data_IF_672163743242
#
_entry.id   IF_672163743242
#
_cell.length_a   1.000
_cell.length_b   1.000
_cell.length_c   1.000
_cell.angle_alpha   90.00
_cell.angle_beta   90.00
_cell.angle_gamma   90.00
#
_symmetry.space_group_name_H-M   'P 1'
#
loop_
_entity.id
_entity.type
_entity.pdbx_description
1 polymer ?
#
# COMPACT_ATOMS: atom_id res chain seq x y z
N UNK A 1 18.83 -0.50 6.87
CA UNK A 1 18.51 -0.61 8.36
C UNK A 1 17.41 0.80 8.46
N UNK A 2 16.73 0.39 8.82
CA UNK A 2 15.86 1.54 9.69
C UNK A 2 16.38 1.69 10.65
N UNK A 3 16.40 2.68 11.56
CA UNK A 3 16.68 3.56 12.45
C UNK A 3 15.61 3.48 13.33
N UNK A 4 15.67 2.52 14.15
CA UNK A 4 14.40 1.71 15.22
C UNK A 4 13.64 3.27 16.18
N UNK A 5 14.21 4.42 15.73
CA UNK A 5 14.07 5.14 16.62
C UNK A 5 13.55 6.07 16.06
N UNK A 6 13.15 5.94 14.82
CA UNK A 6 12.56 7.09 13.80
C UNK A 6 11.28 7.61 13.98
N UNK A 7 10.38 8.43 14.11
CA UNK A 7 9.49 8.50 14.30
C UNK A 7 8.69 8.84 13.30
N UNK A 8 7.36 8.10 12.48
CA UNK A 8 7.04 8.01 11.28
C UNK A 8 5.85 9.10 11.33
N UNK A 9 5.30 9.91 9.93
CA UNK A 9 3.96 10.44 10.44
C UNK A 9 3.25 9.87 8.46
N UNK A 10 2.30 8.86 8.52
CA UNK A 10 1.84 8.28 7.38
C UNK A 10 0.83 9.65 7.12
N UNK A 11 1.06 9.81 5.58
CA UNK A 11 -0.56 10.52 5.55
C UNK A 11 -0.83 9.91 4.34
N UNK A 12 -2.12 10.54 4.59
CA UNK A 12 -3.11 9.78 3.49
C UNK A 12 -4.36 10.63 3.13
N UNK A 13 -5.29 10.52 1.96
CA UNK A 13 -6.14 11.26 1.72
C UNK A 13 -7.51 11.06 2.43
N UNK A 14 -7.77 10.11 2.63
CA UNK A 14 -8.80 9.26 3.35
C UNK A 14 -8.99 7.73 4.59
N UNK A 15 -9.71 7.58 4.89
CA UNK A 15 -9.76 6.11 5.76
C UNK A 15 -9.63 4.88 5.16
N UNK A 16 -10.02 4.81 3.74
CA UNK A 16 -9.53 3.50 3.12
C UNK A 16 -8.71 2.93 2.74
N UNK A 17 -7.53 4.26 2.13
CA UNK A 17 -6.19 4.47 2.27
C UNK A 17 -5.41 4.24 3.16
N UNK A 18 -5.51 5.11 4.29
CA UNK A 18 -5.29 4.09 5.81
C UNK A 18 -5.04 3.26 5.99
N UNK A 19 -6.21 2.25 6.26
CA UNK A 19 -6.66 0.85 6.26
C UNK A 19 -5.82 0.00 5.50
N UNK A 20 -5.70 0.40 4.42
CA UNK A 20 -4.67 -0.38 3.61
C UNK A 20 -3.28 -0.81 3.91
N UNK A 21 -2.92 1.32 3.97
CA UNK A 21 -1.55 1.44 4.70
C UNK A 21 -1.36 0.49 5.80
N UNK A 22 -2.04 0.81 6.86
CA UNK A 22 -2.51 0.02 7.75
C UNK A 22 -2.08 -1.77 7.82
N UNK A 23 -2.56 -2.22 6.77
CA UNK A 23 -2.62 -3.65 6.96
C UNK A 23 -1.55 -4.05 6.16
N UNK A 24 -0.50 -3.23 5.22
CA UNK A 24 0.50 -3.73 4.74
C UNK A 24 1.83 -3.08 5.87
N UNK A 25 1.82 -2.32 6.61
CA UNK A 25 2.58 -1.79 7.82
C UNK A 25 2.40 -2.66 9.22
N UNK A 26 1.33 -3.18 9.34
CA UNK A 26 1.02 -4.12 10.43
C UNK A 26 2.36 -5.10 10.77
N UNK A 27 2.88 -5.55 9.58
CA UNK A 27 3.98 -6.74 9.84
C UNK A 27 5.21 -5.67 10.28
N UNK A 28 5.40 -4.93 9.55
CA UNK A 28 6.43 -3.24 10.35
C UNK A 28 6.34 -2.50 11.50
N UNK A 29 6.03 -3.61 12.62
CA UNK A 29 5.94 -3.51 13.91
C UNK A 29 7.06 -2.07 14.48
N UNK A 30 6.02 -1.44 15.39
CA UNK A 30 6.75 -0.22 16.00
C UNK A 30 7.06 0.95 15.96
N UNK A 31 7.49 1.25 14.16
CA UNK A 31 8.19 2.12 13.22
C UNK A 31 7.56 3.34 13.25
N UNK A 32 5.94 3.39 12.98
CA UNK A 32 4.80 4.62 12.98
C UNK A 32 4.12 5.10 14.07
N UNK A 33 4.27 6.30 13.69
CA UNK A 33 3.99 7.03 15.20
C UNK A 33 2.92 7.89 15.18
N UNK A 34 2.52 7.88 13.95
CA UNK A 34 0.78 8.65 13.92
C UNK A 34 0.57 8.55 12.48
N UNK A 35 -1.13 7.73 11.81
CA UNK A 35 -1.75 8.39 10.79
C UNK A 35 -2.24 9.30 10.76
N UNK A 36 -2.17 10.02 9.68
CA UNK A 36 -3.16 11.65 9.70
C UNK A 36 -3.42 11.05 8.83
N UNK A 37 -4.77 11.73 8.54
CA UNK A 37 -5.72 12.29 7.83
C UNK A 37 -6.19 13.29 7.36
N UNK A 38 -6.17 13.45 5.44
CA UNK A 38 -6.97 15.08 5.31
C UNK A 38 -7.86 15.04 4.58
N UNK A 39 -8.58 13.69 5.64
CA UNK A 39 -10.01 13.77 5.22
C UNK A 39 -10.83 14.58 6.66
N UNK A 40 -12.65 14.46 6.45
CA UNK A 40 -12.89 14.93 7.69
C UNK A 40 -13.47 13.89 8.47
N UNK A 41 -13.11 12.37 8.24
CA UNK A 41 -13.98 11.43 9.08
C UNK A 41 -13.35 11.42 10.75
N UNK A 42 -14.21 12.11 11.33
CA UNK A 42 -13.92 12.96 12.89
C UNK A 42 -14.64 11.75 13.60
N UNK A 43 -14.64 10.58 13.38
CA UNK A 43 -15.02 9.09 13.81
C UNK A 43 -14.58 7.74 13.58
N UNK A 44 -13.55 7.93 12.67
CA UNK A 44 -12.33 6.84 12.23
C UNK A 44 -12.09 6.15 13.60
N UNK A 45 -12.54 4.42 12.86
CA UNK A 45 -12.16 3.38 13.65
C UNK A 45 -10.88 2.81 13.68
N UNK A 46 -10.63 3.37 12.08
CA UNK A 46 -8.71 3.02 11.99
C UNK A 46 -7.30 3.58 12.74
N UNK A 47 -8.22 4.74 13.52
CA UNK A 47 -7.17 4.87 15.00
C UNK A 47 -6.27 6.02 13.89
N UNK A 48 -6.77 6.35 12.73
CA UNK A 48 -5.61 7.68 12.73
C UNK A 48 -6.22 9.04 13.64
N UNK A 49 -5.78 10.72 13.27
CA UNK A 49 -6.07 11.42 13.59
C UNK A 49 -6.22 12.33 12.22
N UNK A 50 -7.55 12.88 11.67
CA UNK A 50 -7.93 14.04 11.25
C UNK A 50 -7.20 15.54 11.17
N UNK A 51 -6.74 15.64 10.01
CA UNK A 51 -5.42 17.20 10.63
C UNK A 51 -6.42 18.34 10.86
N UNK A 52 -7.58 18.28 10.33
CA UNK A 52 -8.16 19.38 11.32
C UNK A 52 -9.04 18.70 12.69
N UNK A 53 -9.03 17.86 13.27
CA UNK A 53 -9.03 17.61 14.60
C UNK A 53 -8.09 17.67 15.46
N UNK A 54 -6.57 17.04 14.88
CA UNK A 54 -5.25 17.94 15.75
C UNK A 54 -5.35 19.75 15.85
N UNK A 55 -5.72 20.18 14.66
CA UNK A 55 -5.83 21.53 14.54
C UNK A 55 -6.97 21.95 15.42
N UNK A 56 -8.02 21.42 15.58
CA UNK A 56 -8.99 21.75 16.85
C UNK A 56 -8.91 21.77 18.29
N UNK A 57 -7.71 20.70 18.33
CA UNK A 57 -6.23 21.00 20.10
C UNK A 57 -7.54 19.36 20.35
N UNK A 58 -7.59 18.28 19.62
CA UNK A 58 -8.11 16.98 19.80
C UNK A 58 -6.35 16.12 19.84
N UNK A 59 -6.06 15.08 20.55
CA UNK A 59 -5.25 14.56 20.48
C UNK A 59 -5.85 13.01 20.56
N UNK A 60 -4.68 11.96 20.20
CA UNK A 60 -5.17 10.42 20.04
C UNK A 60 -5.70 9.78 21.51
N UNK A 61 -4.92 10.53 22.48
CA UNK A 61 -4.91 10.33 23.87
C UNK A 61 -6.56 10.33 24.45
N UNK A 62 -6.56 11.40 23.79
CA UNK A 62 -8.25 11.88 24.82
C UNK A 62 -9.08 10.74 24.34
N UNK A 63 -9.95 10.94 25.69
CA UNK A 63 -11.63 9.56 25.83
C UNK A 63 -12.24 9.98 24.76
N UNK A 64 -12.55 9.17 24.02
CA UNK A 64 -13.73 8.96 23.19
C UNK A 64 -14.86 8.97 24.01
N UNK A 65 -15.96 10.06 23.79
CA UNK A 65 -17.39 10.17 24.17
C UNK A 65 -18.25 10.77 23.40
N UNK A 66 -18.47 10.04 22.46
CA UNK A 66 -19.57 10.65 21.40
C UNK A 66 -21.29 11.19 21.82
N UNK A 67 -21.27 11.86 21.50
CA UNK A 67 -22.42 12.83 22.26
C UNK A 67 -23.96 11.88 22.15
N UNK A 68 -24.99 11.42 22.71
CA UNK A 68 -25.79 10.44 23.15
C UNK A 68 -26.86 11.27 22.77
N UNK A 69 -27.82 11.09 21.26
CA UNK A 69 -28.70 11.97 20.75
C UNK A 69 -29.93 12.83 21.54
N UNK A 70 -30.35 12.90 23.12
CA UNK A 70 -31.17 13.38 23.70
C UNK A 70 -30.15 14.41 24.72
N UNK A 71 -28.84 14.25 24.56
CA UNK A 71 -27.70 15.33 25.44
C UNK A 71 -27.81 16.89 24.14
N UNK A 72 -28.39 16.59 23.38
CA UNK A 72 -27.96 17.74 22.05
C UNK A 72 -28.08 19.13 22.55
N UNK A 73 -27.48 19.84 23.07
CA UNK A 73 -27.67 21.45 23.41
C UNK A 73 -28.94 21.81 22.96
N UNK A 74 -29.96 22.19 22.93
CA UNK A 74 -31.11 22.86 22.40
C UNK A 74 -32.13 24.16 23.49
N UNK A 75 -32.70 24.90 22.13
CA UNK A 75 -33.50 25.83 23.29
C UNK A 75 -34.32 25.06 24.34
N UNK A 76 -34.98 25.74 25.38
CA UNK A 76 -35.65 25.49 25.87
C UNK A 76 -36.72 24.78 25.44
N UNK A 77 -37.90 24.15 26.09
CA UNK A 77 -38.83 23.10 25.54
C UNK A 77 -38.57 22.55 24.03
N UNK A 78 -37.83 21.86 23.52
CA UNK A 78 -37.81 21.39 22.30
C UNK A 78 -37.38 19.76 22.75
N UNK A 79 -37.89 19.34 21.89
CA UNK A 79 -38.05 17.96 21.91
C UNK A 79 -37.27 17.51 21.08
N UNK A 80 -36.35 16.21 21.44
CA UNK A 80 -36.03 14.95 21.13
C UNK A 80 -36.32 13.67 20.82
N UNK A 81 -36.30 13.43 19.25
CA UNK A 81 -37.34 12.02 19.37
C UNK A 81 -36.58 10.92 18.39
N UNK A 82 -36.90 10.10 18.58
CA UNK A 82 -36.57 8.87 17.63
C UNK A 82 -37.69 8.81 16.44
N UNK A 83 -37.18 9.25 15.12
CA UNK A 83 -37.97 8.68 13.69
C UNK A 83 -37.79 7.17 13.19
N UNK A 84 -38.93 6.41 12.50
CA UNK A 84 -38.73 5.94 11.57
C UNK A 84 -37.46 5.62 11.08
N UNK A 85 -36.92 4.12 10.52
CA UNK A 85 -35.64 4.71 9.93
C UNK A 85 -34.24 4.79 10.00
N UNK A 86 -34.29 4.29 11.82
CA UNK A 86 -32.77 4.43 12.68
C UNK A 86 -32.59 6.04 12.72
N UNK A 87 -32.73 7.08 12.97
CA UNK A 87 -32.38 8.41 13.31
C UNK A 87 -33.52 8.94 13.95
N UNK A 88 -33.03 10.25 14.52
CA UNK A 88 -33.35 11.41 15.24
C UNK A 88 -34.30 12.68 14.72
N UNK A 89 -35.26 13.21 15.18
CA UNK A 89 -35.29 14.23 14.79
C UNK A 89 -35.71 15.32 16.43
N UNK A 90 -35.04 16.15 16.26
CA UNK A 90 -35.63 17.57 16.73
C UNK A 90 -36.94 18.29 16.42
N UNK A 91 -37.80 18.43 17.04
CA UNK A 91 -38.87 19.09 17.16
C UNK A 91 -39.46 20.66 17.84
N UNK A 92 -39.95 21.26 17.44
CA UNK A 92 -40.49 22.48 18.32
C UNK A 92 -42.45 22.78 18.03
N UNK A 93 -43.37 22.61 19.22
CA UNK A 93 -44.67 22.63 18.79
C UNK A 93 -45.31 21.58 17.90
N UNK A 94 -44.37 20.34 17.57
CA UNK A 94 -45.03 19.32 16.57
C UNK A 94 -44.23 19.91 15.28
N UNK A 95 -43.76 20.97 14.98
CA UNK A 95 -43.01 21.39 13.78
C UNK A 95 -41.63 20.47 14.05
N UNK A 96 -41.11 19.95 12.30
CA UNK A 96 -39.66 19.71 12.27
C UNK A 96 -38.74 20.60 12.37
N UNK A 97 -37.33 20.58 13.20
CA UNK A 97 -36.57 21.72 13.14
C UNK A 97 -35.26 21.05 12.61
N UNK A 98 -34.83 19.81 13.07
CA UNK A 98 -33.82 18.94 12.72
C UNK A 98 -34.02 17.59 12.61
N UNK A 99 -33.19 16.86 11.83
CA UNK A 99 -32.72 15.71 11.36
C UNK A 99 -31.63 15.18 12.25
N UNK A 100 -31.39 14.17 13.25
CA UNK A 100 -30.01 13.68 13.86
C UNK A 100 -29.69 12.47 12.58
N UNK A 101 -28.60 12.25 12.43
CA UNK A 101 -27.88 11.35 12.13
C UNK A 101 -27.19 10.35 12.78
N UNK A 102 -27.33 9.35 13.44
CA UNK A 102 -26.19 8.38 14.09
C UNK A 102 -25.31 7.99 13.46
N UNK A 103 -24.34 7.94 14.26
CA UNK A 103 -22.65 7.21 13.96
C UNK A 103 -22.97 5.42 13.78
N UNK A 104 -22.18 5.04 13.11
CA UNK A 104 -22.66 3.71 13.19
C UNK A 104 -22.04 2.72 14.77
N UNK A 105 -22.25 1.79 15.36
CA UNK A 105 -23.33 1.16 14.83
C UNK A 105 -24.73 1.96 15.44
N UNK A 106 -26.00 2.16 14.47
CA UNK A 106 -27.06 2.93 14.54
C UNK A 106 -27.55 2.60 15.99
N UNK A 107 -27.50 1.56 16.88
CA UNK A 107 -28.17 0.95 17.85
C UNK A 107 -27.58 1.93 18.67
N UNK A 108 -26.75 2.21 18.70
CA UNK A 108 -25.56 3.15 20.03
C UNK A 108 -26.58 4.67 20.05
N UNK A 109 -27.44 5.09 19.05
CA UNK A 109 -27.62 6.56 18.88
C UNK A 109 -26.58 7.58 19.33
N UNK A 110 -25.42 7.75 19.16
CA UNK A 110 -24.23 8.73 19.14
C UNK A 110 -24.29 9.56 17.89
N UNK A 111 -24.92 10.90 18.07
CA UNK A 111 -25.27 12.18 17.22
C UNK A 111 -23.48 12.04 16.26
N UNK A 112 -24.04 11.55 14.89
CA UNK A 112 -22.83 12.03 13.62
C UNK A 112 -23.30 13.62 13.32
N UNK A 113 -24.11 13.37 12.75
CA UNK A 113 -24.73 14.85 12.30
C UNK A 113 -26.18 15.38 12.67
N UNK A 114 -26.46 16.59 12.75
CA UNK A 114 -27.45 17.52 12.68
C UNK A 114 -27.85 18.70 11.54
N UNK A 115 -28.88 17.76 10.86
CA UNK A 115 -29.56 18.73 9.91
C UNK A 115 -30.51 20.01 10.26
N UNK A 116 -30.56 20.61 10.23
CA UNK A 116 -30.91 21.74 10.65
C UNK A 116 -31.92 22.03 9.30
N UNK A 117 -33.16 22.32 9.31
CA UNK A 117 -34.52 22.90 8.48
C UNK A 117 -34.74 24.58 8.68
N UNK A 118 -35.29 24.91 7.81
CA UNK A 118 -36.28 26.13 7.71
C UNK A 118 -37.77 25.55 8.42
N UNK A 119 -39.04 26.47 7.74
CA UNK A 119 -40.06 26.21 8.25
C UNK A 119 -40.77 25.35 7.39
N UNK A 120 -40.39 25.07 6.38
CA UNK A 120 -40.93 24.61 4.97
C UNK A 120 -40.22 23.15 5.18
N UNK A 121 -39.34 22.87 5.84
CA UNK A 121 -38.59 21.82 6.08
C UNK A 121 -37.64 21.37 5.18
N UNK A 122 -37.04 22.37 4.50
CA UNK A 122 -35.68 22.46 3.91
C UNK A 122 -34.53 22.75 4.32
N UNK A 123 -33.43 22.14 3.74
CA UNK A 123 -32.18 21.82 4.48
C UNK A 123 -31.19 23.25 4.48
N UNK A 124 -31.22 23.63 6.05
CA UNK A 124 -30.22 25.06 5.61
C UNK A 124 -29.04 24.99 6.55
N UNK A 125 -28.60 24.05 7.37
CA UNK A 125 -27.31 23.59 7.71
C UNK A 125 -27.47 22.44 8.26
N UNK A 126 -26.10 21.43 8.46
CA UNK A 126 -25.62 20.78 9.24
C UNK A 126 -24.31 20.82 9.73
N UNK A 127 -25.12 20.16 11.32
CA UNK A 127 -23.81 20.33 12.39
C UNK A 127 -23.01 18.97 12.35
N UNK A 128 -21.70 18.72 11.88
CA UNK A 128 -21.05 17.45 12.33
C UNK A 128 -20.38 17.40 13.46
N UNK A 129 -20.54 16.15 14.02
CA UNK A 129 -20.23 16.09 15.72
C UNK A 129 -18.66 15.24 15.54
N UNK A 130 -17.87 15.07 16.37
CA UNK A 130 -16.89 13.79 16.39
C UNK A 130 -16.60 13.18 17.31
N UNK A 131 -15.71 12.14 17.44
CA UNK A 131 -16.16 11.05 18.40
C UNK A 131 -15.51 11.28 19.71
N UNK A 132 -15.59 12.55 19.90
CA UNK A 132 -15.27 13.33 21.57
C UNK A 132 -16.86 13.94 21.92
N UNK A 133 -17.78 13.95 21.13
CA UNK A 133 -19.62 14.51 21.84
C UNK A 133 -19.40 16.16 21.46
N UNK A 134 -18.52 16.44 20.42
CA UNK A 134 -18.24 18.32 20.19
C UNK A 134 -18.54 17.99 18.64
N UNK A 135 -19.22 19.69 18.85
CA UNK A 135 -19.89 19.98 17.17
C UNK A 135 -18.06 20.38 16.45
N UNK A 136 -17.82 19.59 15.36
CA UNK A 136 -16.84 20.24 14.88
C UNK A 136 -16.48 21.11 13.60
N UNK A 137 -17.72 20.83 12.92
CA UNK A 137 -18.19 21.58 11.70
C UNK A 137 -19.85 22.11 11.75
N UNK A 138 -19.88 23.41 11.27
CA UNK A 138 -21.11 23.73 10.47
C UNK A 138 -21.12 23.90 8.67
N UNK A 139 -21.93 22.86 8.19
CA UNK A 139 -21.88 23.50 6.83
C UNK A 139 -23.25 24.08 6.73
N UNK A 140 -23.10 25.46 5.48
CA UNK A 140 -24.34 25.98 5.03
C UNK A 140 -24.49 26.00 3.57
N UNK A 141 -25.97 25.57 3.43
CA UNK A 141 -26.52 25.44 2.18
C UNK A 141 -27.60 26.65 1.50
N UNK A 142 -27.31 27.07 0.47
CA UNK A 142 -27.75 28.11 0.08
C UNK A 142 -28.32 27.79 -1.27
N UNK A 143 -29.95 27.25 -1.68
CA UNK A 143 -30.35 26.81 -2.97
C UNK A 143 -29.97 25.25 -3.49
N UNK A 144 -29.96 24.55 -2.19
CA UNK A 144 -29.16 22.81 -2.32
C UNK A 144 -27.51 22.99 -2.50
N UNK A 145 -26.68 24.35 -3.10
CA UNK A 145 -25.24 23.80 -3.10
C UNK A 145 -24.80 24.73 -1.72
N UNK A 146 -23.80 23.98 -1.34
CA UNK A 146 -22.90 24.08 -0.71
C UNK A 146 -21.76 25.34 -0.52
N UNK A 147 -22.42 26.33 0.43
CA UNK A 147 -21.36 27.49 0.38
C UNK A 147 -20.40 27.42 0.73
N UNK A 148 -20.02 27.26 2.73
CA UNK A 148 -19.17 27.30 3.45
C UNK A 148 -19.14 26.34 4.29
N UNK A 149 -18.78 25.54 4.61
CA UNK A 149 -18.14 24.74 5.97
C UNK A 149 -17.13 25.24 6.72
N UNK A 150 -17.84 25.76 8.26
CA UNK A 150 -16.82 26.33 9.25
C UNK A 150 -16.50 24.98 10.31
N UNK A 151 -15.15 25.88 10.96
CA UNK A 151 -14.59 24.50 11.57
C UNK A 151 -14.62 25.12 13.24
N UNK A 152 -14.81 24.05 13.94
CA UNK A 152 -14.92 24.87 15.53
C UNK A 152 -13.93 23.84 16.32
N UNK A 153 -12.89 24.51 17.25
CA UNK A 153 -12.55 23.91 18.08
C UNK A 153 -12.66 23.43 19.24
N UNK A 154 -12.34 22.48 20.10
CA UNK A 154 -12.34 21.82 21.41
C UNK A 154 -13.51 22.81 22.49
N UNK A 155 -13.23 24.18 22.36
CA UNK A 155 -14.04 25.31 22.85
C UNK A 155 -15.26 25.60 22.09
N UNK A 156 -15.51 25.46 20.76
CA UNK A 156 -16.49 25.91 20.20
C UNK A 156 -16.00 27.21 19.29
N UNK A 157 -14.96 27.73 19.60
CA UNK A 157 -14.40 29.00 18.71
C UNK A 157 -13.89 28.33 17.20
N UNK A 158 -14.58 29.04 16.29
CA UNK A 158 -14.16 29.25 14.82
C UNK A 158 -12.48 29.08 14.85
N UNK A 159 -12.01 28.26 14.02
CA UNK A 159 -10.60 28.06 13.44
C UNK A 159 -10.36 28.38 11.67
N UNK A 160 -11.22 28.16 11.48
CA UNK A 160 -11.13 27.32 9.94
C UNK A 160 -12.69 27.84 8.99
N UNK A 161 -12.12 27.97 7.96
CA UNK A 161 -13.44 27.77 6.88
C UNK A 161 -13.14 27.28 5.73
N UNK A 162 -13.50 26.42 4.76
CA UNK A 162 -13.66 26.18 3.53
C UNK A 162 -13.96 27.53 2.48
N UNK A 163 -12.98 27.70 1.29
CA UNK A 163 -13.31 28.60 0.50
C UNK A 163 -14.37 28.08 -0.46
N UNK A 164 -15.89 28.96 -0.65
CA UNK A 164 -16.51 28.20 -1.58
C UNK A 164 -15.49 27.62 -2.93
N UNK A 165 -16.61 26.58 -3.79
CA UNK A 165 -16.24 26.17 -4.63
C UNK A 165 -14.69 25.93 -5.10
N UNK A 166 -13.98 25.88 -4.16
CA UNK A 166 -12.44 25.26 -3.84
C UNK A 166 -12.26 24.55 -2.50
N UNK A 167 -10.63 23.70 -3.20
CA UNK A 167 -10.18 22.84 -1.82
C UNK A 167 -9.78 23.86 -1.17
N UNK A 168 -9.48 25.07 -1.33
CA UNK A 168 -8.97 25.96 -0.11
C UNK A 168 -9.60 26.14 0.99
N UNK A 169 -8.55 26.61 1.93
CA UNK A 169 -9.38 26.99 3.55
C UNK A 169 -8.77 28.04 3.69
N UNK A 170 -9.25 28.82 4.71
CA UNK A 170 -8.78 30.15 5.41
C UNK A 170 -8.76 29.67 6.98
N UNK A 171 -7.72 29.73 7.28
CA UNK A 171 -7.11 29.31 8.94
C UNK A 171 -7.21 30.93 9.58
N UNK A 172 -7.43 30.95 10.74
CA UNK A 172 -7.48 31.68 11.99
C UNK A 172 -7.93 31.16 13.33
N UNK A 173 -6.98 32.02 14.06
CA UNK A 173 -7.15 31.89 15.61
C UNK A 173 -6.10 30.94 16.04
N UNK A 174 -4.68 30.64 15.12
CA UNK A 174 -4.05 29.44 15.50
C UNK A 174 -2.69 30.20 14.93
N UNK A 175 -2.66 31.35 15.25
CA UNK A 175 -1.03 31.56 15.28
C UNK A 175 -0.07 31.76 14.11
N UNK A 176 0.55 31.56 13.99
CA UNK A 176 1.76 31.06 13.17
C UNK A 176 0.71 30.43 12.03
N UNK A 177 -0.14 29.65 12.31
CA UNK A 177 -0.62 28.94 10.80
C UNK A 177 -2.12 29.68 10.42
N UNK A 178 -2.62 31.10 10.78
CA UNK A 178 -3.70 31.96 10.63
C UNK A 178 -3.88 32.48 8.48
N UNK A 179 -3.96 32.00 7.96
CA UNK A 179 -3.87 32.95 6.47
C UNK A 179 -4.44 31.67 5.44
N UNK A 180 -4.43 31.56 4.31
CA UNK A 180 -5.24 30.66 2.98
C UNK A 180 -4.34 30.16 2.92
N UNK A 181 -4.85 29.29 2.64
CA UNK A 181 -4.54 27.74 2.38
C UNK A 181 -5.25 27.13 0.99
N UNK A 182 -4.32 26.68 -0.15
CA UNK A 182 -4.79 26.26 -1.66
C UNK A 182 -5.46 24.64 -1.89
N UNK A 183 -4.99 24.23 -0.36
CA UNK A 183 -5.81 22.80 0.00
C UNK A 183 -5.29 22.00 1.08
N UNK A 184 -6.04 21.15 1.76
CA UNK A 184 -5.04 20.68 2.90
C UNK A 184 -4.12 20.04 2.71
N UNK A 185 -3.43 19.76 1.70
CA UNK A 185 -1.39 19.42 2.18
C UNK A 185 -0.86 20.32 1.88
N UNK A 186 -1.36 21.88 1.74
CA UNK A 186 -0.61 23.00 1.47
C UNK A 186 -0.89 23.56 3.80
N UNK A 187 -1.82 23.10 4.13
CA UNK A 187 -2.18 23.07 5.43
C UNK A 187 -1.25 22.16 6.27
N UNK A 188 -0.99 21.14 6.05
CA UNK A 188 -0.21 19.93 6.89
C UNK A 188 1.11 20.69 6.30
N UNK A 189 1.62 21.04 5.46
CA UNK A 189 3.41 21.15 5.72
C UNK A 189 3.68 22.36 6.36
N UNK A 190 2.48 23.58 6.23
CA UNK A 190 2.50 24.68 7.28
C UNK A 190 2.29 23.88 8.77
N UNK A 191 1.81 23.05 9.22
CA UNK A 191 1.68 22.56 10.35
C UNK A 191 3.03 21.72 11.21
N UNK A 192 3.09 20.94 10.24
CA UNK A 192 4.49 20.01 10.44
C UNK A 192 5.82 21.04 10.56
N UNK A 193 6.09 22.29 9.57
CA UNK A 193 6.75 23.23 10.32
C UNK A 193 6.79 24.46 11.59
N UNK A 194 5.47 23.92 11.60
CA UNK A 194 4.94 25.45 12.79
C UNK A 194 5.17 23.98 14.16
N UNK A 195 5.18 22.82 14.24
CA UNK A 195 5.27 21.76 15.31
C UNK A 195 6.56 21.00 15.29
N UNK A 196 7.91 21.77 14.50
CA UNK A 196 8.99 21.18 14.23
C UNK A 196 9.00 19.52 14.14
N UNK A 197 7.89 19.23 13.51
CA UNK A 197 8.05 17.76 13.17
C UNK A 197 8.94 17.19 11.77
N UNK A 198 9.98 18.03 11.62
CA UNK A 198 10.54 17.90 10.36
C UNK A 198 11.74 16.85 10.63
N UNK A 199 11.75 16.53 12.29
CA UNK A 199 12.47 15.45 12.39
C UNK A 199 11.60 13.90 12.52
N UNK A 200 10.60 14.18 11.93
CA UNK A 200 10.03 12.59 11.55
C UNK A 200 10.19 12.63 10.30
N UNK A 201 9.85 11.23 9.77
CA UNK A 201 9.81 11.14 8.32
C UNK A 201 8.46 11.06 8.36
N UNK A 202 8.61 11.32 6.58
CA UNK A 202 6.60 11.19 6.14
C UNK A 202 6.55 10.10 5.12
N UNK A 203 5.86 9.18 5.47
CA UNK A 203 5.46 8.15 4.74
C UNK A 203 4.08 8.30 4.05
N UNK A 204 4.00 8.37 3.01
CA UNK A 204 2.54 8.09 2.09
C UNK A 204 2.92 7.06 0.55
N UNK A 205 1.27 6.49 0.41
CA UNK A 205 1.08 5.73 -0.39
C UNK A 205 1.00 6.93 -1.77
N UNK A 206 0.56 7.65 -2.04
CA UNK A 206 0.40 8.40 -3.05
C UNK A 206 1.62 9.73 -2.73
N UNK A 207 2.45 9.43 -4.06
CA UNK A 207 3.86 10.38 -3.80
C UNK A 207 3.66 11.55 -4.10
N UNK A 208 2.61 12.16 -4.87
CA UNK A 208 2.12 13.36 -4.79
C UNK A 208 2.15 14.51 -3.59
N UNK A 209 1.71 13.41 -2.29
CA UNK A 209 1.49 13.75 -0.88
C UNK A 209 3.05 14.32 -0.65
N UNK A 210 3.77 13.69 -1.20
CA UNK A 210 5.06 13.83 -0.93
C UNK A 210 6.41 15.01 -1.30
N UNK A 211 5.68 15.25 -2.36
CA UNK A 211 6.07 16.23 -3.20
C UNK A 211 6.70 17.35 -2.38
N UNK A 212 7.73 18.23 -2.77
CA UNK A 212 8.09 19.29 -1.57
C UNK A 212 7.64 19.28 -0.17
N UNK A 213 7.90 18.22 0.34
CA UNK A 213 8.24 18.14 1.87
C UNK A 213 9.09 18.14 2.59
N UNK A 214 9.65 19.16 3.33
CA UNK A 214 10.62 19.83 3.78
C UNK A 214 11.20 18.84 5.00
N UNK A 215 11.16 17.16 4.96
CA UNK A 215 11.44 16.61 6.09
C UNK A 215 11.63 15.13 5.28
N UNK A 216 12.14 13.54 5.76
CA UNK A 216 12.41 12.44 5.05
C UNK A 216 10.95 11.80 4.70
N UNK A 217 11.18 11.86 3.15
CA UNK A 217 10.11 11.31 2.72
C UNK A 217 10.15 9.72 2.45
N UNK A 218 8.99 8.64 2.84
CA UNK A 218 9.02 7.49 2.48
C UNK A 218 7.76 7.30 1.32
N UNK A 219 8.42 6.64 -0.03
CA UNK A 219 7.43 6.66 -0.68
C UNK A 219 7.01 4.88 -0.68
N UNK A 220 5.46 4.75 -0.08
CA UNK A 220 5.00 3.21 -0.02
C UNK A 220 4.59 2.85 -1.30
N UNK A 221 5.42 2.28 -2.20
CA UNK A 221 4.67 1.50 -3.25
C UNK A 221 3.91 0.29 -3.17
N UNK A 222 2.28 0.35 -3.60
CA UNK A 222 1.77 -0.82 -3.36
C UNK A 222 1.09 -1.05 -4.80
N UNK A 223 1.29 -0.40 -5.75
CA UNK A 223 1.20 -0.45 -7.34
C UNK A 223 2.02 -0.93 -8.24
N UNK A 224 1.49 -2.02 -8.77
CA UNK A 224 2.21 -2.97 -10.00
C UNK A 224 2.02 -1.79 -11.19
N UNK A 225 3.59 -2.11 -11.82
CA UNK A 225 3.75 -1.32 -13.39
C UNK A 225 4.36 0.00 -12.60
N UNK A 226 4.25 0.67 -11.75
CA UNK A 226 4.42 2.64 -11.67
C UNK A 226 5.62 2.50 -12.23
N UNK A 227 5.53 4.10 -12.90
CA UNK A 227 6.36 4.03 -14.00
C UNK A 227 7.25 5.43 -13.52
N UNK A 228 8.68 4.49 -12.68
CA UNK A 228 9.36 5.43 -11.34
C UNK A 228 9.81 6.24 -12.00
N UNK A 229 10.50 6.26 -13.46
CA UNK A 229 11.16 7.30 -13.56
C UNK A 229 10.53 8.64 -14.00
N UNK A 230 8.98 8.21 -13.92
CA UNK A 230 8.01 9.63 -14.21
C UNK A 230 7.44 10.29 -12.70
N UNK A 231 7.72 9.44 -11.61
CA UNK A 231 7.34 9.44 -10.26
C UNK A 231 8.70 10.03 -9.88
N UNK A 232 9.89 9.47 -10.14
CA UNK A 232 10.99 10.38 -9.49
C UNK A 232 11.62 11.60 -9.94
N UNK A 233 10.75 12.24 -10.96
CA UNK A 233 11.37 12.98 -12.32
C UNK A 233 10.49 14.30 -11.61
N UNK A 234 9.35 14.27 -10.52
CA UNK A 234 8.74 14.84 -9.98
C UNK A 234 9.09 15.87 -8.47
N UNK A 235 10.64 14.91 -7.90
CA UNK A 235 10.89 14.90 -6.89
C UNK A 235 12.68 15.63 -6.60
N UNK A 236 12.84 16.39 -6.30
CA UNK A 236 14.23 17.42 -6.32
C UNK A 236 15.45 16.88 -5.49
N UNK A 237 14.84 15.46 -4.19
CA UNK A 237 15.58 14.58 -3.84
C UNK A 237 14.63 13.09 -3.34
N UNK A 238 15.19 12.12 -3.94
CA UNK A 238 14.32 10.76 -4.13
C UNK A 238 13.54 10.65 -3.03
N UNK A 239 12.82 9.82 -2.51
CA UNK A 239 12.62 9.55 -1.18
C UNK A 239 13.16 8.09 -1.25
N UNK A 240 12.81 8.12 0.23
CA UNK A 240 13.21 6.20 0.82
C UNK A 240 11.99 5.58 -0.07
N UNK A 241 12.35 4.23 -0.89
CA UNK A 241 10.97 3.68 -1.37
C UNK A 241 10.98 2.44 -0.66
N UNK A 242 10.08 2.38 -0.33
CA UNK A 242 9.95 0.77 0.40
C UNK A 242 8.35 0.17 -0.43
N UNK A 243 9.05 -0.60 -1.12
CA UNK A 243 7.97 -1.60 -2.13
C UNK A 243 7.22 -3.12 -1.72
N UNK A 244 6.10 -2.84 -1.53
CA UNK A 244 4.97 -4.19 -1.05
C UNK A 244 4.97 -5.13 -2.86
N UNK A 245 4.93 -4.55 -3.98
CA UNK A 245 4.63 -4.75 -4.85
C UNK A 245 5.28 -6.67 -5.58
N UNK A 246 4.88 -7.25 -6.17
CA UNK A 246 5.86 -8.42 -6.64
C UNK A 246 7.15 -7.85 -7.83
N UNK A 247 7.06 -6.72 -8.48
CA UNK A 247 7.95 -6.48 -9.37
C UNK A 247 9.47 -5.76 -8.53
N UNK A 248 10.16 -5.27 -9.29
CA UNK A 248 11.51 -5.20 -8.56
C UNK A 248 12.08 -3.86 -9.34
N UNK A 249 12.51 -3.04 -9.20
CA UNK A 249 13.50 -1.99 -10.09
C UNK A 249 15.52 -1.60 -9.24
N UNK A 250 15.82 -0.78 -10.58
CA UNK A 250 17.17 -0.28 -9.82
C UNK A 250 17.84 0.69 -10.67
N UNK A 251 16.44 1.48 -10.69
CA UNK A 251 17.10 3.26 -10.68
C UNK A 251 17.30 4.09 -10.00
N UNK A 252 16.90 3.61 -8.16
CA UNK A 252 16.86 4.50 -7.41
C UNK A 252 18.14 3.78 -6.63
N UNK A 253 19.05 4.16 -6.18
CA UNK A 253 19.73 3.65 -4.98
C UNK A 253 18.96 3.78 -3.42
N UNK A 254 18.15 4.20 -3.27
CA UNK A 254 16.94 4.34 -2.35
C UNK A 254 15.55 3.86 -2.04
N UNK A 255 16.09 2.85 -2.82
CA UNK A 255 15.15 1.21 -3.14
C UNK A 255 15.09 0.21 -2.18
N UNK A 256 14.50 0.31 -1.20
CA UNK A 256 13.59 -1.19 -0.94
C UNK A 256 12.82 -2.42 -0.97
N UNK A 257 12.98 -2.92 -1.57
CA UNK A 257 11.74 -3.96 -1.57
C UNK A 257 11.60 -4.88 0.12
N UNK A 258 9.92 -4.89 -0.13
CA UNK A 258 9.47 -5.54 1.27
C UNK A 258 9.09 -6.74 0.71
N UNK A 259 9.28 -8.31 1.41
CA UNK A 259 9.14 -9.10 1.03
C UNK A 259 7.67 -9.92 2.56
N UNK A 260 6.75 -10.21 2.13
CA UNK A 260 5.73 -10.65 3.06
C UNK A 260 6.33 -12.13 3.19
N UNK A 261 6.84 -12.62 3.75
CA UNK A 261 7.23 -14.22 4.02
C UNK A 261 8.96 -13.99 4.64
N UNK A 262 8.64 -15.58 5.39
CA UNK A 262 9.33 -16.03 5.76
C UNK A 262 10.09 -17.25 4.60
N UNK A 263 11.14 -16.83 4.06
CA UNK A 263 12.16 -18.21 3.03
C UNK A 263 12.70 -19.33 4.01
N UNK A 264 11.75 -19.64 4.19
CA UNK A 264 12.11 -21.39 5.18
C UNK A 264 13.23 -21.76 3.72
N UNK A 265 13.90 -23.03 4.05
CA UNK A 265 14.92 -23.62 3.95
C UNK A 265 13.99 -24.68 3.03
N UNK A 266 14.50 -24.60 1.63
CA UNK A 266 13.96 -25.43 0.93
C UNK A 266 14.63 -27.00 1.17
N UNK A 267 13.62 -28.01 1.88
CA UNK A 267 14.20 -29.16 2.61
C UNK A 267 14.46 -30.04 1.29
N UNK A 268 13.56 -30.08 0.56
CA UNK A 268 13.67 -30.94 -0.91
C UNK A 268 13.42 -30.17 -1.90
N UNK A 269 14.20 -29.50 -3.20
CA UNK A 269 14.03 -28.60 -4.28
C UNK A 269 13.36 -30.01 -5.21
N UNK A 270 11.79 -29.17 -5.90
CA UNK A 270 11.25 -30.13 -6.60
C UNK A 270 11.68 -30.05 -8.18
N UNK A 271 11.89 -31.43 -8.81
CA UNK A 271 12.49 -31.28 -10.07
C UNK A 271 11.64 -30.23 -11.02
N UNK A 272 11.44 -28.87 -11.14
CA UNK A 272 10.31 -28.59 -12.01
C UNK A 272 10.97 -27.14 -11.90
N UNK A 273 11.06 -26.64 -13.40
CA UNK A 273 11.72 -25.90 -14.16
C UNK A 273 10.66 -24.77 -14.67
N UNK A 274 10.80 -23.29 -14.41
CA UNK A 274 10.17 -22.16 -15.25
C UNK A 274 10.84 -21.41 -15.57
N UNK A 275 10.41 -21.15 -17.12
CA UNK A 275 10.86 -20.78 -17.32
C UNK A 275 9.92 -19.32 -18.15
N UNK A 276 10.19 -17.99 -18.24
CA UNK A 276 9.72 -17.02 -18.62
C UNK A 276 9.89 -16.40 -20.19
N UNK A 277 9.27 -16.65 -20.81
CA UNK A 277 9.52 -15.70 -22.69
C UNK A 277 8.37 -15.08 -23.15
N UNK A 278 8.81 -13.69 -24.06
CA UNK A 278 8.05 -13.41 -24.86
C UNK A 278 8.35 -13.49 -26.30
N UNK A 279 9.61 -14.49 -26.86
CA UNK A 279 9.70 -14.86 -27.80
C UNK A 279 9.85 -16.74 -27.72
N UNK A 280 9.53 -16.79 -29.12
CA UNK A 280 9.43 -18.61 -29.41
C UNK A 280 10.95 -18.97 -29.92
N UNK A 281 12.11 -17.75 -29.53
CA UNK A 281 13.19 -18.57 -29.30
C UNK A 281 14.06 -18.98 -27.66
N UNK A 282 14.33 -20.07 -27.47
CA UNK A 282 14.87 -20.11 -25.95
C UNK A 282 15.80 -21.14 -26.68
N UNK A 283 17.57 -20.58 -25.79
CA UNK A 283 18.43 -21.23 -25.89
C UNK A 283 18.84 -22.94 -25.38
N UNK A 284 19.09 -23.83 -26.21
CA UNK A 284 19.11 -25.13 -25.99
C UNK A 284 17.76 -25.75 -25.15
N UNK A 285 16.63 -25.44 -25.91
CA UNK A 285 15.52 -26.16 -24.99
C UNK A 285 15.23 -27.48 -25.32
N UNK A 286 15.68 -27.89 -26.74
CA UNK A 286 15.47 -29.34 -27.15
C UNK A 286 16.27 -30.00 -26.59
N UNK A 287 17.12 -29.39 -26.70
CA UNK A 287 18.61 -30.78 -25.94
C UNK A 287 18.51 -30.70 -24.35
N UNK A 288 17.83 -29.86 -23.41
CA UNK A 288 18.15 -29.50 -22.28
C UNK A 288 16.80 -30.38 -21.79
N UNK A 289 15.65 -30.58 -22.95
CA UNK A 289 14.27 -31.62 -22.32
C UNK A 289 14.75 -32.61 -22.60
N UNK A 290 15.63 -32.89 -23.72
CA UNK A 290 15.95 -34.33 -23.29
C UNK A 290 16.74 -35.18 -22.75
N UNK A 291 17.36 -34.15 -22.49
CA UNK A 291 18.75 -34.63 -21.48
C UNK A 291 18.18 -34.54 -19.49
N UNK A 292 17.02 -33.81 -19.60
CA UNK A 292 16.39 -34.21 -18.28
C UNK A 292 14.90 -34.36 -17.87
N UNK A 293 14.89 -35.96 -18.77
CA UNK A 293 13.11 -36.18 -18.95
C UNK A 293 12.67 -36.08 -17.34
N UNK A 294 13.44 -36.37 -16.33
CA UNK A 294 13.18 -36.15 -14.97
C UNK A 294 12.59 -34.83 -14.51
N UNK A 295 12.67 -34.01 -15.00
CA UNK A 295 12.16 -32.60 -14.50
C UNK A 295 11.35 -32.28 -15.53
N UNK A 296 9.94 -31.13 -14.78
CA UNK A 296 9.44 -31.05 -15.98
C UNK A 296 9.28 -29.71 -16.07
N UNK A 297 9.28 -29.07 -17.40
CA UNK A 297 9.42 -27.87 -17.83
C UNK A 297 8.00 -27.05 -17.39
N UNK A 298 8.09 -26.07 -17.04
CA UNK A 298 6.86 -25.23 -17.35
C UNK A 298 7.36 -23.88 -18.12
N UNK A 299 7.20 -23.84 -19.40
CA UNK A 299 7.49 -22.55 -20.03
C UNK A 299 6.26 -21.60 -20.53
N UNK A 300 6.58 -20.78 -19.96
CA UNK A 300 5.29 -19.50 -19.91
C UNK A 300 5.76 -18.62 -20.63
N UNK A 301 4.79 -17.30 -21.08
CA UNK A 301 4.27 -16.49 -22.28
C UNK A 301 3.26 -15.55 -21.98
N UNK A 302 3.84 -14.45 -21.61
CA UNK A 302 2.59 -13.45 -21.29
C UNK A 302 1.74 -13.06 -22.41
N UNK A 303 2.30 -13.68 -23.70
CA UNK A 303 1.46 -13.54 -25.33
C UNK A 303 1.11 -14.29 -25.74
N UNK A 304 0.49 -14.53 -26.39
CA UNK A 304 0.07 -15.78 -27.54
C UNK A 304 1.62 -16.04 -28.27
N UNK A 305 1.50 -17.52 -27.99
CA UNK A 305 2.90 -18.58 -28.77
C UNK A 305 2.62 -19.00 -30.11
N UNK A 306 3.95 -19.35 -30.39
CA UNK A 306 4.28 -19.67 -32.18
C UNK A 306 3.85 -20.73 -31.58
N UNK A 307 3.15 -21.73 -32.90
CA UNK A 307 3.26 -22.76 -33.31
C UNK A 307 4.76 -23.81 -33.34
N UNK A 308 5.87 -22.95 -33.44
CA UNK A 308 7.32 -23.73 -33.02
C UNK A 308 7.70 -23.90 -31.29
N UNK A 309 6.89 -22.67 -30.77
CA UNK A 309 6.79 -23.14 -28.93
C UNK A 309 6.09 -24.37 -28.72
N UNK A 310 4.84 -24.00 -29.33
CA UNK A 310 3.60 -24.87 -28.74
C UNK A 310 3.70 -26.89 -29.52
N UNK A 311 5.32 -26.97 -29.74
CA UNK A 311 5.52 -28.25 -30.60
C UNK A 311 6.14 -28.78 -29.26
N UNK A 312 6.77 -27.92 -28.56
CA UNK A 312 7.73 -28.52 -27.35
C UNK A 312 6.74 -29.08 -26.29
N UNK A 313 5.23 -28.71 -26.41
CA UNK A 313 4.17 -29.85 -25.70
C UNK A 313 4.41 -31.87 -26.24
N UNK A 314 5.19 -31.56 -26.96
CA UNK A 314 5.18 -33.19 -27.73
C UNK A 314 5.51 -34.20 -26.77
N UNK A 315 6.90 -33.45 -25.93
CA UNK A 315 7.53 -34.25 -24.90
C UNK A 315 6.79 -34.44 -23.20
N UNK A 316 6.35 -35.13 -23.02
CA UNK A 316 5.59 -35.13 -21.99
C UNK A 316 6.08 -34.68 -20.38
N UNK A 317 7.47 -34.35 -20.61
CA UNK A 317 7.98 -33.62 -19.11
C UNK A 317 7.70 -31.83 -19.85
N UNK A 318 7.02 -31.47 -20.79
CA UNK A 318 6.72 -30.16 -20.99
C UNK A 318 5.53 -29.85 -20.72
N UNK A 319 5.17 -28.52 -20.59
CA UNK A 319 4.11 -27.70 -20.25
C UNK A 319 3.94 -26.11 -20.78
N UNK A 320 3.52 -25.92 -21.96
CA UNK A 320 3.45 -24.39 -22.58
C UNK A 320 2.35 -23.83 -21.60
N UNK A 321 2.65 -22.85 -21.18
CA UNK A 321 1.76 -21.91 -21.01
C UNK A 321 1.64 -20.56 -21.48
N UNK A 322 0.65 -20.14 -22.33
CA UNK A 322 0.39 -18.65 -23.10
C UNK A 322 -0.86 -17.84 -21.93
N UNK A 323 -0.30 -16.81 -22.65
CA UNK A 323 -1.03 -15.81 -22.23
C UNK A 323 -1.40 -15.44 -20.66
N UNK A 324 -0.03 -15.86 -20.05
CA UNK A 324 0.18 -15.88 -18.44
C UNK A 324 -0.30 -14.28 -17.78
N UNK A 325 -0.98 -13.86 -17.01
CA UNK A 325 -1.56 -13.01 -15.87
C UNK A 325 -0.13 -12.51 -15.16
N UNK A 326 0.08 -11.63 -14.74
CA UNK A 326 1.48 -11.53 -13.85
C UNK A 326 1.30 -12.29 -12.27
N UNK A 327 -0.15 -12.58 -11.92
CA UNK A 327 -0.44 -13.23 -10.36
C UNK A 327 0.02 -14.34 -10.79
N UNK A 328 -0.23 -15.29 -12.27
CA UNK A 328 -0.07 -16.99 -12.40
C UNK A 328 1.35 -17.29 -12.55
N UNK A 329 2.09 -15.55 -12.81
CA UNK A 329 3.51 -15.60 -13.27
C UNK A 329 4.24 -15.79 -11.75
N UNK A 330 3.73 -15.03 -10.32
CA UNK A 330 3.80 -15.68 -9.15
C UNK A 330 3.67 -16.88 -8.74
N UNK A 331 2.40 -17.42 -9.38
CA UNK A 331 2.35 -18.81 -8.60
C UNK A 331 3.28 -19.77 -9.30
N UNK A 332 3.89 -19.70 -10.33
CA UNK A 332 4.57 -20.61 -11.16
C UNK A 332 6.08 -20.22 -10.61
N UNK A 333 6.82 -19.05 -10.09
CA UNK A 333 7.51 -18.68 -9.29
C UNK A 333 7.51 -19.69 -7.88
N UNK A 334 6.40 -19.38 -7.09
CA UNK A 334 6.54 -20.04 -5.73
C UNK A 334 6.44 -21.41 -6.21
N UNK A 335 5.95 -22.04 -7.22
CA UNK A 335 6.00 -23.60 -7.43
C UNK A 335 7.32 -24.27 -7.84
N UNK A 336 7.93 -23.62 -8.55
CA UNK A 336 9.05 -24.28 -9.44
C UNK A 336 10.10 -23.86 -8.00
N UNK A 337 11.30 -24.88 -8.25
CA UNK A 337 12.73 -24.67 -7.31
C UNK A 337 13.67 -24.31 -8.45
N UNK A 338 13.76 -24.26 -10.01
CA UNK A 338 14.57 -23.81 -10.71
C UNK A 338 14.32 -22.91 -11.56
N UNK A 339 14.69 -22.06 -12.23
CA UNK A 339 14.75 -20.58 -13.21
C UNK A 339 15.29 -20.80 -14.11
N UNK A 340 15.24 -21.33 -15.62
CA UNK A 340 16.13 -20.90 -16.56
C UNK A 340 16.34 -19.80 -17.28
N UNK A 341 17.40 -19.02 -17.11
CA UNK A 341 17.65 -17.66 -18.13
C UNK A 341 17.99 -18.14 -19.35
N UNK A 342 17.27 -18.46 -20.40
CA UNK A 342 17.75 -19.12 -21.30
C UNK A 342 16.53 -18.23 -22.57
N UNK A 343 15.79 -17.32 -21.71
CA UNK A 343 14.96 -16.74 -23.19
C UNK A 343 16.25 -15.78 -23.93
N UNK A 344 15.12 -15.71 -25.11
CA UNK A 344 16.14 -14.48 -26.09
C UNK A 344 15.76 -13.01 -25.66
N UNK A 345 16.50 -12.47 -26.33
CA UNK A 345 16.10 -10.82 -26.20
C UNK A 345 16.50 -9.94 -24.88
N UNK A 346 15.49 -9.45 -24.07
CA UNK A 346 15.40 -8.95 -23.32
C UNK A 346 14.95 -9.57 -22.06
N UNK A 347 15.31 -9.52 -20.20
CA UNK A 347 14.53 -10.08 -19.55
C UNK A 347 12.94 -9.55 -19.68
N UNK A 348 11.71 -10.46 -19.09
CA UNK A 348 11.01 -10.37 -18.60
C UNK A 348 10.28 -9.98 -17.84
N UNK A 349 9.72 -9.48 -17.42
CA UNK A 349 8.65 -8.78 -15.89
C UNK A 349 10.30 -8.54 -14.69
N UNK A 350 11.10 -8.48 -15.20
CA UNK A 350 12.26 -8.11 -14.43
C UNK A 350 12.55 -9.57 -13.22
N UNK A 351 12.05 -10.48 -14.39
CA UNK A 351 11.17 -12.19 -13.28
C UNK A 351 12.58 -12.87 -12.99
N UNK A 352 14.45 -12.46 -12.64
CA UNK A 352 14.94 -13.13 -12.39
C UNK A 352 15.04 -12.21 -11.15
N UNK A 353 15.30 -11.59 -10.98
CA UNK A 353 14.78 -10.75 -9.37
C UNK A 353 13.47 -11.46 -8.46
N UNK A 354 13.19 -11.53 -9.30
CA UNK A 354 11.48 -12.53 -8.50
C UNK A 354 12.00 -13.89 -8.03
N UNK A 355 12.77 -14.23 -9.00
CA UNK A 355 13.02 -16.05 -9.12
C UNK A 355 13.82 -15.73 -7.81
N UNK A 356 14.55 -15.31 -7.81
CA UNK A 356 16.02 -14.80 -6.37
C UNK A 356 15.11 -14.91 -5.58
N UNK A 357 14.48 -13.85 -5.08
CA UNK A 357 13.68 -12.89 -4.21
C UNK A 357 12.67 -14.11 -3.96
N UNK A 358 12.47 -15.49 -4.55
CA UNK A 358 11.48 -17.13 -4.34
C UNK A 358 12.19 -17.95 -3.80
N UNK A 359 13.44 -17.78 -3.61
CA UNK A 359 14.37 -19.08 -3.66
C UNK A 359 14.35 -19.76 -5.06
N UNK A 360 14.31 -19.54 -6.17
CA UNK A 360 14.26 -20.56 -7.62
C UNK A 360 16.38 -20.70 -7.83
N UNK A 361 16.39 -21.66 -7.85
CA UNK A 361 17.85 -21.87 -8.55
C UNK A 361 17.99 -20.86 -10.03
N UNK A 362 18.54 -19.98 -10.19
CA UNK A 362 18.95 -19.53 -11.57
C UNK A 362 19.77 -20.22 -12.14
N UNK A 363 19.74 -20.56 -13.26
CA UNK A 363 20.73 -21.03 -14.20
C UNK A 363 20.38 -20.28 -15.44
N UNK A 364 21.35 -20.17 -16.56
CA UNK A 364 22.01 -19.84 -17.46
C UNK A 364 23.28 -20.81 -18.38
N UNK A 365 22.82 -19.89 -19.70
CA UNK A 365 24.35 -20.46 -20.64
C UNK A 365 25.17 -18.62 -20.05
N UNK A 366 26.32 -18.48 -20.55
CA UNK A 366 27.18 -17.49 -19.98
C UNK A 366 27.53 -16.72 -20.83
N UNK A 367 27.05 -17.09 -22.29
CA UNK A 367 26.91 -15.61 -23.16
C UNK A 367 25.25 -16.13 -23.47
N UNK A 368 24.92 -15.79 -22.78
CA UNK A 368 23.11 -15.65 -23.02
C UNK A 368 22.39 -15.18 -21.55
N UNK A 369 23.50 -14.65 -20.30
CA UNK A 369 22.43 -14.83 -19.42
C UNK A 369 22.68 -13.10 -19.14
N UNK A 370 21.16 -12.81 -18.89
CA UNK A 370 21.01 -11.46 -18.51
C UNK A 370 21.53 -10.41 -16.97
N UNK A 371 21.59 -11.57 -16.40
CA UNK A 371 21.61 -10.55 -15.28
C UNK A 371 23.44 -11.68 -14.66
N UNK A 372 24.31 -11.65 -15.58
CA UNK A 372 25.84 -12.43 -15.26
C UNK A 372 25.72 -11.68 -13.71
N UNK A 373 26.08 -11.32 -13.08
CA UNK A 373 26.32 -10.25 -11.87
C UNK A 373 25.47 -11.43 -10.71
N UNK A 374 23.98 -12.11 -10.61
CA UNK A 374 23.43 -12.94 -10.03
C UNK A 374 23.83 -14.35 -10.20
N UNK A 375 24.94 -14.43 -11.03
CA UNK A 375 25.13 -16.12 -11.40
C UNK A 375 26.64 -16.45 -10.67
N UNK A 376 26.80 -17.51 -10.24
CA UNK A 376 27.57 -18.12 -9.47
C UNK A 376 28.73 -18.56 -11.07
N UNK A 377 29.91 -17.60 -10.80
CA UNK A 377 30.52 -18.54 -12.02
C UNK A 377 30.96 -19.99 -12.61
N UNK A 378 30.73 -20.77 -11.41
CA UNK A 378 31.03 -21.84 -11.73
C UNK A 378 29.96 -22.68 -11.96
N UNK A 379 28.51 -21.83 -12.19
CA UNK A 379 27.35 -22.51 -12.67
C UNK A 379 27.03 -22.62 -14.51
N UNK A 380 28.15 -21.38 -14.66
CA UNK A 380 28.17 -20.68 -16.12
C UNK A 380 28.72 -21.73 -16.68
N UNK A 381 27.72 -22.14 -17.65
CA UNK A 381 27.88 -23.50 -19.15
C UNK A 381 27.89 -22.14 -20.48
N UNK A 382 29.09 -22.95 -21.27
CA UNK A 382 28.61 -22.96 -22.48
C UNK A 382 27.20 -23.68 -23.29
N UNK A 383 27.04 -23.22 -23.90
CA UNK A 383 25.90 -24.11 -25.03
C UNK A 383 26.16 -25.58 -25.34
N UNK A 384 26.97 -25.72 -25.33
CA UNK A 384 27.75 -27.35 -25.87
C UNK A 384 27.83 -28.16 -24.26
N UNK A 385 27.78 -27.46 -23.24
CA UNK A 385 27.92 -28.56 -22.22
C UNK A 385 26.39 -29.02 -21.65
N UNK A 386 25.77 -29.06 -22.17
CA UNK A 386 24.47 -29.66 -21.85
C UNK A 386 24.49 -30.61 -20.58
N UNK A 387 25.43 -31.95 -21.11
CA UNK A 387 25.65 -32.88 -19.86
C UNK A 387 25.69 -32.45 -18.69
N UNK A 388 27.10 -31.62 -18.81
CA UNK A 388 27.21 -31.04 -17.51
C UNK A 388 26.56 -30.02 -16.75
N UNK A 389 25.59 -29.38 -18.08
CA UNK A 389 24.48 -28.48 -17.00
C UNK A 389 23.49 -29.79 -16.31
N UNK A 390 22.98 -30.35 -16.96
CA UNK A 390 21.89 -31.42 -16.30
C UNK A 390 22.47 -32.18 -15.37
N UNK A 391 23.73 -32.17 -15.62
CA UNK A 391 23.93 -33.06 -13.79
C UNK A 391 23.77 -31.80 -12.89
N UNK A 392 24.42 -30.77 -12.87
CA UNK A 392 24.41 -29.62 -11.92
C UNK A 392 23.03 -29.88 -11.40
N UNK A 393 22.27 -29.68 -12.25
CA UNK A 393 20.63 -29.63 -11.55
C UNK A 393 20.13 -30.88 -11.44
N UNK A 394 20.80 -31.83 -11.42
CA UNK A 394 20.40 -33.61 -10.92
C UNK A 394 20.92 -33.14 -9.45
N UNK A 395 21.98 -32.87 -9.56
CA UNK A 395 22.87 -33.24 -8.01
C UNK A 395 22.41 -31.53 -6.73
N UNK A 396 21.90 -30.71 -7.53
CA UNK A 396 20.87 -29.67 -6.71
C UNK A 396 19.83 -30.35 -6.70
N UNK A 397 19.04 -30.89 -7.40
CA UNK A 397 18.05 -31.38 -6.73
C UNK A 397 17.57 -32.40 -5.84
N UNK A 398 19.20 -33.18 -5.53
CA UNK A 398 19.34 -34.24 -4.38
C UNK A 398 19.93 -33.80 -3.15
N UNK A 399 20.86 -32.50 -3.22
CA UNK A 399 21.72 -31.75 -2.15
C UNK A 399 20.72 -30.29 -1.94
N UNK A 400 20.26 -30.42 -0.95
CA UNK A 400 19.56 -29.09 -0.41
C UNK A 400 20.43 -27.96 0.54
N UNK A 401 21.62 -28.47 0.75
CA UNK A 401 22.44 -27.82 1.17
C UNK A 401 23.20 -26.72 0.06
N UNK A 402 23.63 -27.65 -1.00
CA UNK A 402 23.95 -26.98 -2.07
C UNK A 402 22.94 -26.06 -2.37
N UNK A 403 21.79 -26.62 -3.27
CA UNK A 403 20.78 -25.78 -3.32
C UNK A 403 20.80 -24.05 -2.63
N UNK A 404 20.40 -24.07 -1.38
CA UNK A 404 20.10 -23.28 -0.94
C UNK A 404 20.91 -22.13 -0.44
N UNK A 405 22.21 -22.62 -0.43
CA UNK A 405 23.48 -22.33 -0.58
C UNK A 405 23.61 -21.30 -1.71
N UNK A 406 23.35 -22.09 -2.97
CA UNK A 406 23.97 -21.00 -4.12
C UNK A 406 22.48 -20.34 -4.48
N UNK A 407 21.21 -20.23 -3.86
CA UNK A 407 20.02 -19.53 -4.05
C UNK A 407 19.75 -18.15 -3.10
N UNK A 408 20.33 -18.38 -1.83
CA UNK A 408 21.29 -17.37 -0.71
C UNK A 408 21.56 -16.48 -1.62
N UNK A 409 23.07 -17.19 -2.38
CA UNK A 409 24.15 -16.40 -3.13
C UNK A 409 23.48 -15.56 -4.04
N UNK A 410 23.02 -15.93 -5.00
CA UNK A 410 22.30 -15.13 -5.98
C UNK A 410 21.64 -14.27 -5.65
N UNK A 411 20.59 -14.40 -4.54
CA UNK A 411 19.63 -13.23 -3.54
C UNK A 411 19.99 -12.51 -3.29
N UNK A 412 21.59 -12.55 -2.47
CA UNK A 412 22.52 -11.29 -1.89
C UNK A 412 23.06 -10.57 -3.07
N UNK A 413 23.24 -10.98 -4.49
CA UNK A 413 23.67 -10.49 -5.11
C UNK A 413 22.87 -9.29 -6.07
N UNK A 414 21.30 -9.26 -5.69
CA UNK A 414 20.85 -8.80 -6.16
C UNK A 414 20.85 -6.74 -6.29
N UNK A 415 20.71 -6.19 -6.98
CA UNK A 415 21.39 -4.48 -7.31
C UNK A 415 20.40 -3.66 -6.57
N UNK A 416 19.51 -4.23 -5.60
CA UNK A 416 19.02 -3.40 -4.24
C UNK A 416 19.00 -4.49 -3.10
N UNK A 417 18.36 -2.97 -1.95
CA UNK A 417 17.89 -4.05 -0.37
C UNK A 417 16.90 -4.51 -0.66
N UNK A 418 16.66 -5.44 0.14
CA UNK A 418 14.98 -5.86 0.69
C UNK A 418 15.09 -5.97 2.21
N UNK A 419 13.87 -6.45 2.09
CA UNK A 419 13.71 -6.84 3.98
C UNK A 419 12.13 -7.74 3.72
N UNK A 420 12.62 -9.18 4.96
CA UNK A 420 11.56 -9.36 4.66
C UNK A 420 10.95 -9.57 6.27
N UNK A 421 9.61 -9.21 6.18
CA UNK A 421 8.54 -9.29 7.04
C UNK A 421 8.40 -10.45 8.04
N UNK A 422 9.07 -10.49 9.34
CA UNK A 422 8.48 -11.57 10.10
C UNK A 422 6.68 -11.44 10.24
N UNK A 423 6.50 -12.49 9.39
CA UNK A 423 5.35 -12.94 10.07
C UNK A 423 4.60 -13.11 11.37
N UNK A 424 3.97 -12.60 12.16
CA UNK A 424 3.37 -12.91 13.33
C UNK A 424 3.17 -14.01 12.86
N UNK A 425 3.23 -15.44 13.30
CA UNK A 425 3.00 -16.39 13.60
C UNK A 425 1.53 -16.30 13.85
N UNK A 426 0.21 -16.93 13.59
CA UNK A 426 -1.08 -17.18 14.26
C UNK A 426 -0.68 -17.35 15.88
N UNK A 427 -1.07 -16.63 16.67
CA UNK A 427 -0.35 -16.66 18.10
C UNK A 427 -1.80 -18.34 17.76
N UNK A 428 -1.37 -18.86 18.28
CA UNK A 428 -1.97 -20.41 19.42
C UNK A 428 -2.69 -19.57 19.80
N UNK A 429 -4.05 -19.99 19.07
CA UNK A 429 -6.06 -19.42 19.57
C UNK A 429 -5.87 -21.25 20.65
N UNK A 430 -4.82 -20.90 21.81
CA UNK A 430 -4.63 -21.87 22.90
C UNK A 430 -4.34 -20.84 23.92
N UNK A 431 -5.04 -20.15 24.79
CA UNK A 431 -5.28 -19.90 26.10
C UNK A 431 -6.28 -19.39 26.87
#
# INVERSE_FOLDING_TARGET
>A
MFEREKRILVLATNEAEIAEIQLKLAELNDLVTVYVGLDDDFFSEHGHMPLLLALAGYQKEDGAQPLYYNNLALPDYWEVRTEPGERGRVQFWGQKKAVIDFCQPVNKRYVSKVSWLDKWEKLQSIDEYNKYGKKITSVFYENDLCKTKIYYDNNGHEFAQTVPNSQALIVYNRGSLDGYYPNRLALFKAFVREKHLSSFAIAAANPKLLKAMDAEMIWLNFEENQDFEKVLSDFSQPPLILDFTDQSQTLSSHYIKVLNKQNEMILLPSKSIFILTASDHLYQIDELIEAMPDFTFYIGARTTVSDKLMQLDIHPNVTILPLLTLGEVNQYLKRASFYLDINHSIEVDNILSRAALENLCILSFKDYCHQPQIQEPSTLFKMQQITQFAKLMRDLATDSSQFNALCHFQREQLPFQFIELNGIGEEDDNI
#
